data_IF_797296668167
#
_entry.id   IF_797296668167
#
_cell.length_a   1.000
_cell.length_b   1.000
_cell.length_c   1.000
_cell.angle_alpha   90.00
_cell.angle_beta   90.00
_cell.angle_gamma   90.00
#
_symmetry.space_group_name_H-M   'P 1'
#
loop_
_entity.id
_entity.type
_entity.pdbx_description
1 polymer ?
#
# COMPACT_ATOMS: atom_id res chain seq x y z
N UNK A 1 27.16 10.79 -34.80
CA UNK A 1 26.95 9.30 -34.74
C UNK A 1 27.41 9.19 -33.31
N UNK A 2 28.45 9.65 -32.63
CA UNK A 2 28.68 9.63 -31.45
C UNK A 2 28.65 9.63 -30.31
N UNK A 3 27.32 10.65 -30.07
CA UNK A 3 26.40 11.51 -29.23
C UNK A 3 25.29 10.47 -29.11
N UNK A 4 24.63 9.81 -29.97
CA UNK A 4 23.59 8.65 -29.64
C UNK A 4 24.17 7.71 -29.00
N UNK A 5 25.51 6.76 -29.45
CA UNK A 5 25.93 5.86 -28.48
C UNK A 5 26.72 6.42 -27.12
N UNK A 6 26.57 7.65 -27.10
CA UNK A 6 27.19 8.18 -25.78
C UNK A 6 26.34 8.13 -24.98
N UNK A 7 25.23 8.26 -25.16
CA UNK A 7 23.58 8.31 -24.40
C UNK A 7 22.77 7.03 -24.20
N UNK A 8 23.26 6.02 -24.98
CA UNK A 8 22.78 4.66 -24.77
C UNK A 8 24.06 4.15 -23.94
N UNK A 9 25.20 4.40 -24.07
CA UNK A 9 26.09 3.70 -22.89
C UNK A 9 25.94 4.28 -21.89
N UNK A 10 25.35 5.44 -21.86
CA UNK A 10 25.06 6.48 -20.18
C UNK A 10 23.84 5.98 -19.55
N UNK A 11 22.82 5.25 -20.35
CA UNK A 11 21.46 4.51 -20.01
C UNK A 11 21.95 3.36 -19.91
N UNK A 12 22.94 2.30 -20.56
CA UNK A 12 22.82 0.98 -20.45
C UNK A 12 23.72 0.78 -18.56
N UNK A 13 24.77 1.75 -18.80
CA UNK A 13 25.67 1.65 -17.61
C UNK A 13 24.63 2.02 -16.40
N UNK A 14 23.63 2.98 -16.34
CA UNK A 14 23.18 3.08 -15.55
C UNK A 14 21.35 2.09 -15.37
N UNK A 15 21.49 1.58 -16.04
CA UNK A 15 20.30 0.25 -15.98
C UNK A 15 21.41 -1.04 -15.35
N UNK A 16 22.22 -1.68 -15.67
CA UNK A 16 23.68 -2.24 -15.13
C UNK A 16 23.78 -2.27 -13.73
N UNK A 17 23.92 -0.81 -13.29
CA UNK A 17 24.36 -0.49 -11.58
C UNK A 17 23.06 -0.90 -11.05
N UNK A 18 21.86 -0.22 -11.86
CA UNK A 18 20.08 -0.46 -10.88
C UNK A 18 19.71 -2.05 -10.88
N UNK A 19 20.62 -2.56 -11.93
CA UNK A 19 20.12 -4.21 -11.99
C UNK A 19 21.28 -5.31 -11.13
N UNK A 20 22.27 -4.76 -10.79
CA UNK A 20 23.55 -5.51 -9.63
C UNK A 20 22.68 -5.22 -8.50
N UNK A 21 22.56 -3.52 -8.12
CA UNK A 21 22.10 -2.96 -6.89
C UNK A 21 20.66 -3.91 -6.57
N UNK A 22 19.64 -4.38 -7.48
CA UNK A 22 18.77 -5.23 -7.11
C UNK A 22 18.46 -6.66 -6.98
N UNK A 23 19.89 -6.94 -7.56
CA UNK A 23 20.28 -8.42 -7.66
C UNK A 23 21.18 -8.70 -6.75
N UNK A 24 21.78 -8.09 -6.00
CA UNK A 24 22.89 -8.31 -4.98
C UNK A 24 22.12 -9.39 -4.35
N UNK A 25 22.58 -10.39 -3.83
CA UNK A 25 21.59 -11.77 -3.01
C UNK A 25 21.78 -10.58 -1.52
N UNK A 26 20.47 -10.14 -1.12
CA UNK A 26 20.68 -9.60 0.38
C UNK A 26 21.26 -10.24 1.11
N UNK A 27 23.00 -9.58 1.72
CA UNK A 27 23.74 -10.63 2.67
C UNK A 27 23.12 -11.02 4.10
N UNK A 28 21.83 -10.61 4.09
CA UNK A 28 20.94 -10.55 5.94
C UNK A 28 19.81 -11.19 5.18
N UNK A 29 20.29 -12.23 4.37
CA UNK A 29 18.29 -12.85 4.60
C UNK A 29 17.36 -12.92 5.49
N UNK A 30 18.04 -13.48 6.61
CA UNK A 30 17.86 -13.77 7.88
C UNK A 30 16.79 -12.74 8.64
N UNK A 31 17.74 -11.49 8.53
CA UNK A 31 16.77 -10.50 9.26
C UNK A 31 15.93 -9.86 8.22
N UNK A 32 16.05 -9.89 6.80
CA UNK A 32 14.68 -9.53 6.07
C UNK A 32 13.55 -10.12 6.53
N UNK A 33 13.46 -11.42 6.87
CA UNK A 33 12.55 -12.45 7.18
C UNK A 33 12.38 -11.92 8.91
N UNK A 34 12.65 -11.61 9.11
CA UNK A 34 12.73 -11.49 11.10
C UNK A 34 12.08 -10.55 10.72
N UNK A 35 12.36 -9.04 10.27
CA UNK A 35 11.85 -7.44 9.93
C UNK A 35 10.32 -7.99 9.30
N UNK A 36 9.74 -9.24 8.13
CA UNK A 36 8.56 -9.60 7.80
C UNK A 36 8.22 -9.84 8.57
N UNK A 37 8.11 -10.73 9.26
CA UNK A 37 7.55 -11.52 10.63
C UNK A 37 7.27 -10.46 11.71
N UNK A 38 8.35 -9.72 11.99
CA UNK A 38 7.81 -8.71 13.02
C UNK A 38 6.40 -7.88 12.60
N UNK A 39 6.65 -7.23 10.72
CA UNK A 39 5.72 -6.72 9.88
C UNK A 39 4.27 -7.25 10.02
N UNK A 40 4.53 -8.70 9.62
CA UNK A 40 3.12 -9.40 9.79
C UNK A 40 2.17 -9.68 10.93
N UNK A 41 2.96 -10.03 12.22
CA UNK A 41 2.54 -10.00 13.41
C UNK A 41 2.07 -8.51 14.11
N UNK A 42 2.67 -7.60 13.76
CA UNK A 42 2.24 -5.97 13.85
C UNK A 42 0.84 -5.92 13.43
N UNK A 43 0.71 -6.21 11.83
CA UNK A 43 -0.11 -5.76 10.96
C UNK A 43 -1.71 -6.98 11.29
N UNK A 44 -1.12 -7.92 11.84
CA UNK A 44 -2.53 -8.88 12.02
C UNK A 44 -2.83 -8.06 13.35
N UNK A 45 -2.45 -7.58 14.65
CA UNK A 45 -3.38 -7.41 15.72
C UNK A 45 -4.24 -6.06 15.27
N UNK A 46 -3.89 -4.87 14.07
CA UNK A 46 -4.28 -3.65 13.72
C UNK A 46 -6.05 -3.77 13.79
N UNK A 47 -6.25 -4.98 12.85
CA UNK A 47 -7.72 -5.58 12.83
C UNK A 47 -8.55 -5.17 14.01
N UNK A 48 -7.84 -5.82 14.98
CA UNK A 48 -8.58 -5.90 16.04
C UNK A 48 -8.46 -4.81 16.86
N UNK A 49 -7.23 -4.04 16.92
CA UNK A 49 -7.37 -2.65 17.49
C UNK A 49 -8.19 -1.72 16.88
N UNK A 50 -8.33 -1.58 15.84
CA UNK A 50 -9.47 -1.02 14.59
C UNK A 50 -10.70 -1.57 15.43
N UNK A 51 -11.33 -2.68 15.07
CA UNK A 51 -12.41 -3.22 15.64
C UNK A 51 -12.95 -2.57 16.94
N UNK A 52 -11.99 -2.90 18.05
CA UNK A 52 -12.53 -2.49 19.23
C UNK A 52 -12.28 -1.24 19.50
N UNK A 53 -11.47 -0.30 18.54
CA UNK A 53 -11.42 1.00 18.53
C UNK A 53 -12.45 1.72 17.59
N UNK A 54 -13.32 1.35 16.87
CA UNK A 54 -14.76 1.89 16.28
C UNK A 54 -15.46 1.50 16.81
N UNK A 55 -15.98 0.59 17.95
CA UNK A 55 -16.98 0.30 18.94
C UNK A 55 -17.09 1.55 19.69
N UNK A 56 -16.15 2.77 19.92
CA UNK A 56 -16.58 4.01 21.04
C UNK A 56 -15.95 5.96 19.72
N UNK A 57 -15.71 5.05 18.75
CA UNK A 57 -15.19 6.19 17.86
C UNK A 57 -15.89 6.21 16.29
N UNK A 58 -15.96 7.08 15.83
CA UNK A 58 -16.38 6.98 14.12
C UNK A 58 -15.11 7.23 13.53
N UNK A 59 -15.24 6.37 12.26
CA UNK A 59 -14.01 6.22 11.39
C UNK A 59 -13.68 7.50 10.99
N UNK A 60 -13.77 8.84 11.21
CA UNK A 60 -13.65 10.08 11.01
C UNK A 60 -12.28 9.96 12.15
N UNK A 61 -12.78 10.29 13.43
CA UNK A 61 -12.29 10.84 14.56
C UNK A 61 -11.10 9.62 14.99
N UNK A 62 -11.14 8.16 14.58
CA UNK A 62 -10.12 7.08 14.51
C UNK A 62 -9.23 7.75 13.70
N UNK A 63 -9.52 8.02 12.25
CA UNK A 63 -8.44 8.48 11.19
C UNK A 63 -7.83 9.48 11.69
N UNK A 64 -8.16 10.71 12.21
CA UNK A 64 -7.90 11.59 13.07
C UNK A 64 -6.51 11.34 13.99
N UNK A 65 -7.26 10.67 15.00
CA UNK A 65 -6.16 10.46 16.24
C UNK A 65 -5.50 9.23 15.75
N UNK A 66 -5.22 8.49 14.73
CA UNK A 66 -4.68 8.19 14.19
C UNK A 66 -3.15 8.59 13.67
N UNK A 67 -3.69 9.35 12.42
CA UNK A 67 -2.50 10.43 11.91
C UNK A 67 -2.41 11.98 13.12
N UNK A 68 -2.47 12.22 13.88
CA UNK A 68 -2.06 12.99 15.02
C UNK A 68 -0.84 12.18 15.82
N UNK A 69 -1.08 11.05 15.98
CA UNK A 69 -0.40 10.23 16.93
C UNK A 69 0.68 10.35 15.77
N UNK A 70 0.46 9.34 14.45
CA UNK A 70 1.74 9.23 13.72
C UNK A 70 2.53 10.59 12.95
N UNK A 71 2.14 11.65 13.08
CA UNK A 71 2.44 12.77 13.36
C UNK A 71 3.56 13.07 14.47
N UNK A 72 3.24 12.76 15.41
CA UNK A 72 3.43 12.79 17.05
C UNK A 72 4.96 11.77 16.97
N UNK A 73 4.87 10.30 16.51
CA UNK A 73 6.16 9.54 16.42
C UNK A 73 6.88 10.39 15.49
N UNK A 74 6.45 11.12 14.37
CA UNK A 74 7.60 11.04 13.55
C UNK A 74 8.39 12.30 13.43
N UNK A 75 7.88 13.31 14.41
CA UNK A 75 8.42 14.73 15.06
C UNK A 75 9.34 13.62 16.32
N UNK A 76 8.76 13.15 17.08
CA UNK A 76 9.76 12.26 18.02
C UNK A 76 11.38 11.62 17.32
N UNK A 77 10.92 11.17 16.25
CA UNK A 77 11.70 10.00 15.16
C UNK A 77 12.87 11.00 14.83
N UNK A 78 12.28 12.31 14.18
CA UNK A 78 13.12 13.33 13.73
C UNK A 78 14.18 13.93 14.71
N UNK A 79 13.60 14.15 15.97
CA UNK A 79 14.22 14.88 16.78
C UNK A 79 15.18 13.70 17.53
N UNK A 80 15.09 12.71 18.00
CA UNK A 80 16.35 11.90 18.37
C UNK A 80 17.05 11.39 17.39
N UNK A 81 17.05 11.56 15.92
CA UNK A 81 17.76 11.39 14.52
C UNK A 81 18.65 12.89 14.45
N UNK A 82 18.43 13.67 15.15
CA UNK A 82 19.06 15.17 14.30
C UNK A 82 18.27 15.15 13.35
N UNK A 83 17.34 14.60 12.34
CA UNK A 83 17.50 15.21 10.56
C UNK A 83 16.79 15.96 10.42
N UNK A 84 16.01 16.82 10.89
CA UNK A 84 15.52 18.12 11.09
C UNK A 84 16.02 19.21 9.62
N UNK A 85 17.36 18.83 9.57
CA UNK A 85 17.54 19.43 8.19
C UNK A 85 16.79 18.92 6.38
N UNK A 86 16.66 17.61 6.83
CA UNK A 86 15.90 16.42 6.12
C UNK A 86 15.10 17.50 5.55
N UNK A 87 14.08 17.95 6.21
CA UNK A 87 12.65 18.43 6.12
C UNK A 87 13.19 20.17 6.06
N UNK A 88 13.75 21.03 6.74
CA UNK A 88 14.11 22.44 6.10
C UNK A 88 14.86 22.04 4.75
N UNK A 89 15.44 21.30 3.88
CA UNK A 89 15.40 21.06 2.64
C UNK A 89 14.54 21.07 1.61
N UNK A 90 13.22 20.70 2.00
CA UNK A 90 12.68 20.41 1.27
C UNK A 90 11.76 21.87 0.55
N UNK A 91 11.63 21.93 -0.66
CA UNK A 91 11.19 23.15 -1.49
C UNK A 91 9.68 23.00 -1.27
N UNK A 92 8.72 24.17 -1.98
CA UNK A 92 7.31 24.24 -1.61
C UNK A 92 6.95 23.00 -2.44
N UNK A 93 7.36 22.85 -3.30
CA UNK A 93 7.07 22.17 -4.96
C UNK A 93 6.39 20.09 -4.21
N UNK A 94 7.99 20.52 -3.50
CA UNK A 94 8.14 18.53 -2.78
C UNK A 94 6.85 18.85 -1.64
N UNK A 95 7.14 20.28 -1.20
CA UNK A 95 5.38 19.81 0.20
C UNK A 95 4.36 19.66 -0.75
N UNK A 96 4.03 20.73 -1.88
CA UNK A 96 3.02 20.30 -2.19
C UNK A 96 2.18 18.51 -2.98
N UNK A 97 3.45 17.88 -3.21
CA UNK A 97 3.52 17.04 -3.74
C UNK A 97 3.41 15.81 -2.34
N UNK A 98 4.07 15.76 -1.32
CA UNK A 98 3.82 14.90 0.06
C UNK A 98 2.37 15.44 -0.11
N UNK A 99 1.72 16.67 -0.12
CA UNK A 99 0.47 16.83 0.73
C UNK A 99 -0.58 16.58 -0.10
N UNK A 100 -0.36 16.68 -1.51
CA UNK A 100 -1.53 15.47 -2.21
C UNK A 100 -1.32 14.43 -2.34
N UNK A 101 -0.03 13.37 -1.72
CA UNK A 101 0.18 12.08 -1.77
C UNK A 101 -0.60 11.56 -0.55
N UNK A 102 -0.61 12.62 0.69
CA UNK A 102 -1.20 12.22 1.94
C UNK A 102 -2.49 12.68 2.01
N UNK A 103 -3.53 13.27 0.37
CA UNK A 103 -4.44 13.37 0.75
C UNK A 103 -5.29 12.27 -0.18
N UNK A 104 -4.59 11.63 -0.98
CA UNK A 104 -4.46 9.94 -1.68
C UNK A 104 -4.74 9.32 -0.62
N UNK A 105 -3.56 8.84 0.21
CA UNK A 105 -3.72 8.00 0.78
C UNK A 105 -2.58 8.82 2.37
N UNK A 106 -3.16 8.70 3.48
CA UNK A 106 -4.65 7.93 3.72
C UNK A 106 -6.21 8.24 3.62
N UNK A 107 -5.80 9.75 3.19
CA UNK A 107 -7.18 10.07 3.42
C UNK A 107 -8.22 9.54 2.72
N UNK A 108 -8.26 9.72 1.53
CA UNK A 108 -9.27 9.82 0.07
C UNK A 108 -9.27 8.27 0.15
N UNK A 109 -8.65 6.97 0.29
CA UNK A 109 -8.29 5.97 0.58
C UNK A 109 -9.28 5.04 1.57
N UNK A 110 -9.17 5.72 2.85
CA UNK A 110 -9.72 5.33 3.75
C UNK A 110 -11.49 5.86 3.96
N UNK A 111 -11.72 6.71 3.35
CA UNK A 111 -13.16 7.45 3.13
C UNK A 111 -13.61 6.79 2.16
N UNK A 112 -13.21 6.47 0.70
CA UNK A 112 -13.91 5.58 -0.08
C UNK A 112 -13.78 4.27 0.51
N UNK A 113 -13.20 3.55 1.33
CA UNK A 113 -13.26 2.30 1.64
C UNK A 113 -14.18 2.47 2.59
N UNK A 114 -13.90 3.29 3.66
CA UNK A 114 -15.55 3.22 4.60
C UNK A 114 -16.69 3.27 3.97
N UNK A 115 -16.84 3.68 3.19
CA UNK A 115 -17.92 4.24 2.55
C UNK A 115 -18.27 2.67 1.58
N UNK A 116 -17.53 2.11 1.31
CA UNK A 116 -17.72 0.43 0.59
C UNK A 116 -17.91 -0.10 1.56
N UNK A 117 -17.21 -0.11 3.27
CA UNK A 117 -17.63 -0.85 3.99
C UNK A 117 -19.26 -0.82 4.52
N UNK A 118 -20.02 0.47 4.62
CA UNK A 118 -21.60 0.80 5.00
C UNK A 118 -21.96 0.43 3.74
N UNK A 119 -21.69 0.02 2.68
CA UNK A 119 -22.72 -0.21 1.36
C UNK A 119 -22.33 -2.08 1.06
N UNK A 120 -21.62 -2.34 1.57
CA UNK A 120 -21.45 -3.85 1.34
C UNK A 120 -20.54 -4.36 2.84
N UNK A 121 -20.76 -6.08 3.17
CA UNK A 121 -20.22 -6.60 3.91
C UNK A 121 -18.76 -6.48 3.83
N UNK A 122 -18.26 -6.70 4.70
CA UNK A 122 -16.78 -6.54 5.05
C UNK A 122 -16.12 -8.06 3.63
N UNK A 123 -16.97 -9.30 4.46
CA UNK A 123 -16.57 -10.24 3.33
C UNK A 123 -16.47 -10.10 1.66
N UNK A 124 -17.00 -8.87 1.11
CA UNK A 124 -17.14 -9.05 -0.46
C UNK A 124 -16.14 -7.75 -0.26
N UNK A 125 -16.46 -6.54 0.13
CA UNK A 125 -15.41 -5.44 0.22
C UNK A 125 -13.86 -5.67 0.46
N UNK A 126 -13.39 -6.25 1.47
CA UNK A 126 -12.27 -6.69 1.95
C UNK A 126 -11.09 -7.49 1.04
N UNK A 127 -11.65 -8.72 0.69
CA UNK A 127 -11.53 -8.84 -0.79
C UNK A 127 -10.80 -8.42 -1.78
N UNK A 128 -11.69 -7.28 -2.57
CA UNK A 128 -11.57 -6.66 -3.56
C UNK A 128 -10.57 -5.51 -3.18
N UNK A 129 -10.70 -4.75 -2.11
CA UNK A 129 -9.56 -4.22 -1.79
C UNK A 129 -7.94 -4.57 -1.54
N UNK A 130 -7.82 -6.08 -1.19
CA UNK A 130 -7.32 -6.60 -1.61
C UNK A 130 -6.26 -6.81 -2.45
N UNK A 131 -7.32 -6.56 -3.73
CA UNK A 131 -6.72 -6.19 -5.31
C UNK A 131 -5.53 -5.50 -5.15
N UNK A 132 -5.07 -4.64 -4.55
CA UNK A 132 -3.85 -3.08 -4.62
C UNK A 132 -2.34 -3.89 -4.78
N UNK A 133 -2.02 -5.42 -4.42
CA UNK A 133 -1.36 -5.59 -5.18
C UNK A 133 -0.74 -5.83 -6.42
N UNK A 134 -2.39 -6.35 -7.11
CA UNK A 134 -2.32 -6.76 -8.15
C UNK A 134 -2.48 -5.43 -9.25
N UNK A 135 -2.79 -4.47 -8.73
CA UNK A 135 -3.32 -3.05 -9.52
C UNK A 135 -1.76 -2.30 -9.62
N UNK A 136 -0.86 -2.48 -8.22
CA UNK A 136 0.00 -2.00 -8.51
C UNK A 136 0.75 -2.75 -9.40
N UNK A 137 0.70 -4.37 -9.61
CA UNK A 137 2.21 -4.75 -10.66
C UNK A 137 1.74 -3.91 -11.91
N UNK A 138 0.15 -4.53 -11.91
CA UNK A 138 -0.53 -3.45 -13.58
C UNK A 138 0.51 -2.20 -13.33
N UNK A 139 0.43 -1.34 -12.76
CA UNK A 139 0.85 0.36 -12.98
C UNK A 139 2.14 -0.24 -12.99
N UNK A 140 3.19 -0.80 -12.47
CA UNK A 140 4.51 -0.84 -12.47
C UNK A 140 5.09 -0.89 -13.87
N UNK A 141 4.22 -2.27 -14.56
CA UNK A 141 4.46 -3.06 -15.58
C UNK A 141 4.30 -1.91 -16.90
N UNK A 142 3.07 -1.36 -16.51
CA UNK A 142 2.45 -0.03 -17.57
C UNK A 142 3.45 1.32 -17.51
N UNK A 143 2.96 1.67 -16.40
CA UNK A 143 4.63 3.12 -16.42
C UNK A 143 5.60 2.78 -16.40
N UNK A 144 6.26 2.09 -15.31
CA UNK A 144 7.83 1.73 -15.53
C UNK A 144 8.53 0.54 -16.11
N UNK A 145 7.65 0.24 -17.18
CA UNK A 145 8.46 -0.60 -17.94
C UNK A 145 8.96 -1.81 -17.00
N UNK A 146 8.58 -2.13 -16.06
CA UNK A 146 9.87 -2.89 -14.96
C UNK A 146 9.21 -4.79 -15.79
N UNK A 147 9.99 -5.64 -16.06
CA UNK A 147 9.52 -7.05 -16.77
C UNK A 147 9.12 -7.85 -15.25
N UNK A 148 7.81 -7.80 -14.98
CA UNK A 148 7.54 -8.81 -14.14
C UNK A 148 7.34 -10.21 -14.38
N UNK A 149 8.12 -11.39 -13.65
CA UNK A 149 8.35 -12.57 -13.92
C UNK A 149 6.72 -13.18 -13.91
N UNK A 150 5.90 -14.03 -14.24
CA UNK A 150 5.08 -14.45 -14.46
C UNK A 150 4.70 -15.16 -13.42
N UNK A 151 5.61 -15.92 -12.74
CA UNK A 151 5.51 -16.41 -11.14
C UNK A 151 4.85 -15.51 -9.95
N UNK A 152 5.14 -14.62 -10.33
CA UNK A 152 4.73 -13.52 -9.07
C UNK A 152 3.59 -13.13 -9.13
N UNK A 153 2.92 -13.38 -10.49
CA UNK A 153 1.39 -12.94 -10.56
C UNK A 153 0.65 -14.41 -10.24
N UNK A 154 0.86 -15.36 -10.64
CA UNK A 154 0.53 -16.84 -9.68
C UNK A 154 0.58 -16.51 -8.76
N UNK A 155 1.46 -16.25 -7.88
CA UNK A 155 1.63 -15.93 -6.37
C UNK A 155 0.33 -15.58 -6.16
N UNK A 156 0.02 -14.11 -6.77
CA UNK A 156 -1.00 -13.48 -6.08
C UNK A 156 -2.29 -13.84 -6.16
N UNK A 157 -2.12 -14.29 -7.65
CA UNK A 157 -3.59 -15.05 -8.16
C UNK A 157 -4.26 -15.94 -6.66
N UNK A 158 -3.12 -17.11 -6.56
CA UNK A 158 -3.51 -18.02 -5.29
C UNK A 158 -3.52 -17.35 -4.06
N UNK A 159 -3.26 -16.62 -3.65
CA UNK A 159 -3.28 -15.25 -2.21
C UNK A 159 -4.42 -14.84 -2.33
N UNK A 160 -4.67 -14.50 -3.19
CA UNK A 160 -6.13 -13.77 -3.41
C UNK A 160 -7.20 -14.36 -3.41
N UNK A 161 -7.24 -15.90 -3.57
CA UNK A 161 -8.01 -16.86 -3.86
C UNK A 161 -8.13 -17.03 -2.30
N UNK A 162 -7.08 -17.20 -1.81
CA UNK A 162 -7.06 -17.65 -0.56
C UNK A 162 -7.81 -16.75 0.45
N UNK A 163 -7.89 -15.63 0.24
CA UNK A 163 -8.46 -14.37 1.03
C UNK A 163 -10.03 -14.74 0.79
N UNK A 164 -10.35 -14.92 -0.66
CA UNK A 164 -11.98 -14.65 -1.28
C UNK A 164 -12.10 -16.23 -0.84
N UNK A 165 -11.52 -17.67 -0.46
CA UNK A 165 -12.13 -18.35 -0.14
C UNK A 165 -12.35 -18.64 1.68
N UNK A 166 -11.71 -17.50 2.26
CA UNK A 166 -11.42 -17.34 3.89
C UNK A 166 -13.01 -16.78 4.05
N UNK A 167 -13.15 -15.41 2.87
CA UNK A 167 -14.51 -14.30 2.97
C UNK A 167 -15.99 -15.30 2.68
N UNK A 168 -15.90 -16.23 1.82
CA UNK A 168 -16.69 -16.88 1.37
C UNK A 168 -17.47 -18.06 2.55
N UNK A 169 -16.00 -18.66 3.45
CA UNK A 169 -16.62 -19.15 3.92
C UNK A 169 -16.81 -18.91 5.47
N UNK A 170 -16.83 -17.67 5.86
CA UNK A 170 -16.49 -17.29 6.79
C UNK A 170 -18.22 -16.42 6.64
N UNK A 171 -18.47 -16.39 5.62
CA UNK A 171 -20.11 -15.08 5.67
C UNK A 171 -20.96 -16.16 5.05
N UNK A 172 -21.86 -16.01 5.80
CA UNK A 172 -23.14 -16.85 5.38
C UNK A 172 -24.33 -16.31 4.49
N UNK A 173 -24.12 -17.37 3.40
CA UNK A 173 -25.07 -16.75 2.20
C UNK A 173 -26.23 -16.29 2.35
N UNK A 174 -26.48 -15.27 2.89
CA UNK A 174 -27.86 -14.65 2.83
C UNK A 174 -27.75 -13.98 1.81
N UNK A 175 -29.23 -14.01 1.12
CA UNK A 175 -29.17 -13.35 -0.49
C UNK A 175 -29.50 -11.96 -0.46
N UNK A 176 -27.87 -11.32 -0.24
CA UNK A 176 -28.13 -9.96 -0.18
C UNK A 176 -27.81 -9.55 -1.30
N UNK A 177 -28.75 -7.86 -1.54
CA UNK A 177 -28.39 -7.30 -2.73
C UNK A 177 -27.08 -6.27 -2.67
N UNK A 178 -26.29 -7.00 -3.14
CA UNK A 178 -24.62 -6.58 -3.35
C UNK A 178 -24.73 -4.93 -4.56
N UNK A 179 -24.62 -4.08 -3.94
CA UNK A 179 -24.81 -2.79 -4.59
C UNK A 179 -23.90 -2.20 -5.39
N UNK A 180 -23.96 -2.13 -7.25
CA UNK A 180 -22.95 -2.07 -7.83
C UNK A 180 -21.80 -0.95 -7.44
N UNK A 181 -22.48 0.32 -7.21
CA UNK A 181 -21.71 1.18 -6.73
C UNK A 181 -20.69 0.90 -5.04
N UNK A 182 -21.42 -0.62 -4.48
CA UNK A 182 -20.17 -0.45 -3.50
C UNK A 182 -18.87 -0.92 -3.81
N UNK A 183 -19.30 -2.12 -4.71
CA UNK A 183 -18.22 -2.97 -5.89
C UNK A 183 -17.42 -1.91 -6.09
N UNK A 184 -17.91 -0.85 -7.09
CA UNK A 184 -16.85 0.42 -7.59
C UNK A 184 -16.07 1.17 -6.60
N UNK A 185 -16.99 1.80 -5.05
CA UNK A 185 -15.87 2.23 -4.42
C UNK A 185 -14.86 1.46 -3.84
N UNK A 186 -15.22 -0.26 -3.02
CA UNK A 186 -14.48 -1.03 -3.48
C UNK A 186 -13.47 -1.21 -3.93
N UNK A 187 -13.54 -1.17 -5.48
CA UNK A 187 -12.76 -1.21 -6.64
C UNK A 187 -11.37 -0.02 -6.89
N UNK A 188 -12.12 0.86 -6.68
CA UNK A 188 -11.78 2.52 -6.13
C UNK A 188 -10.45 2.62 -5.17
N UNK A 189 -10.77 2.08 -4.20
CA UNK A 189 -10.14 1.75 -2.79
C UNK A 189 -8.56 1.04 -3.01
N UNK A 190 -8.66 -0.05 -4.05
CA UNK A 190 -7.63 -0.86 -4.04
C UNK A 190 -7.04 0.21 -5.14
N UNK A 191 -7.30 1.01 -5.91
CA UNK A 191 -6.72 2.02 -6.88
C UNK A 191 -5.92 3.07 -6.04
N UNK A 192 -6.48 3.81 -4.91
CA UNK A 192 -5.83 4.63 -4.27
C UNK A 192 -4.94 4.40 -2.82
N UNK A 193 -4.77 3.04 -2.96
CA UNK A 193 -4.27 2.30 -2.06
C UNK A 193 -2.77 2.07 -2.79
#
# INVERSE_FOLDING_TARGET
SGLREAILYKYTDKYDVCKRNIYEPMKNSTSAVIYACIAVLSWSTVATAFKIALTHLTHFEMLLIASCTSLVIFVLLLTFQKKWRLVSELSGRQWGYFALLGLLNPVAYYLVLFKAYDLLPAQVAQPINYAWPIVLLILLALFAHQPIPPKKYIGMFISLGGVVLISVGTGQSGGMDIPVHGLLLAALSALLW
#
